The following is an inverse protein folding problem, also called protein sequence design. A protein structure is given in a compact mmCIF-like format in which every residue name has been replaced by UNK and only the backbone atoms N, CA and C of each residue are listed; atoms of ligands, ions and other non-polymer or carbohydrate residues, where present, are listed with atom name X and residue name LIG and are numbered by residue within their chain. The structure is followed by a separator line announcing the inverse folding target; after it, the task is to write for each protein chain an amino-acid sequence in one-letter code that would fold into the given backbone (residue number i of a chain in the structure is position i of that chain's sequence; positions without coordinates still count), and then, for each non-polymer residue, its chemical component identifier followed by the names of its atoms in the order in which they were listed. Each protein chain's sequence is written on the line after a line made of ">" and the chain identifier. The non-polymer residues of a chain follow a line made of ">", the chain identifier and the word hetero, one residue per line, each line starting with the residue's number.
data_IF_050026825430
#
_entry.id   IF_050026825430
#
_cell.length_a   1.000
_cell.length_b   1.000
_cell.length_c   1.000
_cell.angle_alpha   90.00
_cell.angle_beta   90.00
_cell.angle_gamma   90.00
#
_symmetry.space_group_name_H-M   'P 1'
#
loop_
_entity.id
_entity.type
_entity.pdbx_description
1 polymer ?
#
# COMPACT_ATOMS: atom_id res chain seq x y z
N UNK A 1 18.19 -11.55 -13.45
CA UNK A 1 17.65 -9.86 -13.65
C UNK A 1 18.25 -9.16 -12.80
N UNK A 2 18.98 -8.07 -12.52
CA UNK A 2 18.97 -7.03 -11.49
C UNK A 2 17.93 -6.30 -11.45
N UNK A 3 17.43 -5.82 -10.36
CA UNK A 3 15.82 -5.10 -10.09
C UNK A 3 16.58 -3.79 -9.73
N UNK A 4 17.26 -3.35 -9.43
CA UNK A 4 17.99 -2.75 -8.48
C UNK A 4 18.06 -1.28 -9.53
N UNK A 5 17.09 0.17 -9.14
CA UNK A 5 17.38 1.16 -9.80
C UNK A 5 17.32 2.55 -8.96
N UNK A 6 17.15 3.52 -9.45
CA UNK A 6 17.42 4.81 -8.66
C UNK A 6 16.07 4.92 -8.19
N UNK A 7 16.21 5.64 -6.96
CA UNK A 7 14.78 6.62 -6.46
C UNK A 7 14.26 7.40 -7.60
N UNK A 8 14.73 8.11 -8.35
CA UNK A 8 14.65 8.63 -9.90
C UNK A 8 13.42 8.00 -10.71
N UNK A 9 13.96 6.68 -11.07
CA UNK A 9 13.56 6.15 -11.59
C UNK A 9 12.12 5.23 -11.23
N UNK A 10 11.97 4.80 -9.99
CA UNK A 10 11.27 4.75 -8.85
C UNK A 10 10.05 5.33 -8.94
N UNK A 11 9.81 6.37 -9.43
CA UNK A 11 8.94 7.33 -8.37
C UNK A 11 8.40 8.03 -10.29
N UNK A 12 9.20 7.66 -11.58
CA UNK A 12 8.48 7.95 -12.39
C UNK A 12 7.41 7.00 -13.07
N UNK A 13 7.20 5.87 -12.55
CA UNK A 13 6.22 4.80 -12.32
C UNK A 13 4.54 5.63 -11.80
N UNK A 14 5.03 6.83 -11.24
CA UNK A 14 3.33 7.24 -10.42
C UNK A 14 3.41 8.58 -11.37
N UNK A 15 2.16 8.49 -11.72
CA UNK A 15 1.80 9.35 -13.00
C UNK A 15 0.22 10.31 -12.12
N UNK A 16 -0.45 11.49 -12.55
CA UNK A 16 -1.59 11.97 -12.31
C UNK A 16 -2.69 10.56 -12.44
N UNK A 17 -3.13 10.98 -11.20
CA UNK A 17 -4.62 10.03 -11.45
C UNK A 17 -4.45 8.51 -10.86
N UNK A 18 -2.88 8.14 -10.84
CA UNK A 18 -2.77 6.90 -10.46
C UNK A 18 -3.33 5.82 -9.53
N UNK A 19 -3.56 4.62 -9.24
CA UNK A 19 -3.66 3.95 -8.05
C UNK A 19 -2.27 3.75 -7.18
N UNK A 20 -1.92 4.13 -6.02
CA UNK A 20 -1.06 3.86 -5.28
C UNK A 20 -1.28 3.23 -3.74
N UNK A 21 -0.29 2.30 -3.82
CA UNK A 21 -0.64 1.39 -2.35
C UNK A 21 0.60 1.74 -1.83
N UNK A 22 0.56 2.18 -0.44
CA UNK A 22 1.59 2.22 0.56
C UNK A 22 1.65 1.38 1.33
N UNK A 23 3.03 0.27 1.36
CA UNK A 23 2.51 -0.47 2.65
C UNK A 23 2.96 -0.08 4.17
N UNK A 24 3.23 -0.85 5.18
CA UNK A 24 3.12 -0.26 6.49
C UNK A 24 1.54 -0.04 7.26
N UNK A 25 1.94 0.04 8.67
CA UNK A 25 1.30 -0.01 9.48
C UNK A 25 1.55 1.14 10.92
N UNK A 26 1.26 2.44 11.08
CA UNK A 26 1.92 3.31 11.94
C UNK A 26 3.27 3.83 11.63
N UNK A 27 3.81 3.19 12.18
CA UNK A 27 5.53 4.03 11.82
C UNK A 27 6.10 2.32 11.30
N UNK A 28 5.32 1.00 11.33
CA UNK A 28 6.43 0.09 10.88
C UNK A 28 6.07 -0.52 9.56
N UNK A 29 7.18 -0.50 8.98
CA UNK A 29 7.29 -0.95 7.62
C UNK A 29 7.12 -0.09 6.31
N UNK A 30 6.95 1.05 6.23
CA UNK A 30 6.61 2.32 5.69
C UNK A 30 7.97 3.05 4.72
N UNK A 31 7.81 2.77 3.37
CA UNK A 31 8.41 3.15 2.47
C UNK A 31 8.88 4.71 2.46
N UNK A 32 9.25 5.54 3.66
CA UNK A 32 8.94 6.46 3.60
C UNK A 32 9.97 7.52 2.48
N UNK A 33 11.30 6.99 2.32
CA UNK A 33 11.53 7.55 1.40
C UNK A 33 11.23 7.63 -0.10
N UNK A 34 10.84 6.54 -0.30
CA UNK A 34 10.23 6.35 -1.88
C UNK A 34 8.85 7.90 -1.74
N UNK A 35 8.11 7.53 -0.62
CA UNK A 35 6.94 8.92 -0.56
C UNK A 35 7.77 9.80 -0.86
N UNK A 36 8.49 9.96 0.34
CA UNK A 36 9.69 11.62 0.30
C UNK A 36 10.16 11.75 -1.35
N UNK A 37 10.52 11.11 -2.00
CA UNK A 37 11.21 11.10 -3.17
C UNK A 37 9.78 11.75 -3.96
N UNK A 38 9.09 10.85 -4.23
CA UNK A 38 7.55 11.36 -4.78
C UNK A 38 7.36 12.36 -4.63
N UNK A 39 6.94 12.79 -3.25
CA UNK A 39 6.62 14.34 -2.96
C UNK A 39 7.27 15.34 -3.48
N UNK A 40 8.54 15.46 -2.96
CA UNK A 40 9.68 16.52 -3.56
C UNK A 40 10.25 16.57 -4.81
N UNK A 41 10.08 15.76 -5.66
CA UNK A 41 10.79 15.28 -6.70
C UNK A 41 9.73 15.63 -7.97
N UNK A 42 8.95 15.26 -7.66
CA UNK A 42 7.63 15.07 -8.70
C UNK A 42 6.16 16.38 -7.97
N UNK A 43 5.40 16.69 -9.26
CA UNK A 43 4.43 17.22 -8.55
C UNK A 43 2.72 16.71 -9.42
N UNK A 44 2.96 15.11 -9.16
CA UNK A 44 2.14 14.55 -9.65
C UNK A 44 0.72 14.40 -8.31
N UNK A 45 -0.61 14.66 -9.00
CA UNK A 45 -1.54 14.74 -7.92
C UNK A 45 -2.64 13.95 -8.51
N UNK A 46 -4.04 13.66 -7.75
CA UNK A 46 -5.29 13.17 -7.90
C UNK A 46 -4.47 11.88 -7.88
N UNK A 47 -3.79 11.33 -7.25
CA UNK A 47 -3.92 10.06 -6.88
C UNK A 47 -5.26 9.49 -5.62
N UNK A 48 -5.00 8.08 -5.87
CA UNK A 48 -6.04 7.19 -5.32
C UNK A 48 -4.91 6.76 -4.23
N UNK A 49 -4.65 6.65 -3.19
CA UNK A 49 -4.06 6.25 -1.95
C UNK A 49 -4.45 4.85 -1.53
N UNK A 50 -3.87 3.38 -1.25
CA UNK A 50 -4.69 2.77 -0.57
C UNK A 50 -3.68 2.45 0.46
N UNK A 51 -3.82 2.89 1.31
CA UNK A 51 -2.86 2.51 2.83
C UNK A 51 -3.68 2.42 3.89
N UNK A 52 -2.61 1.87 5.37
CA UNK A 52 -4.06 1.53 6.52
C UNK A 52 -4.38 3.18 7.21
N UNK A 53 -3.52 3.59 6.94
CA UNK A 53 -3.75 4.64 7.84
C UNK A 53 -2.91 6.54 7.18
N UNK A 54 -3.13 6.36 6.25
CA UNK A 54 -2.64 7.67 5.70
C UNK A 54 -1.37 8.49 6.12
N UNK A 55 -0.64 7.85 6.91
CA UNK A 55 0.75 8.23 7.65
C UNK A 55 0.18 8.51 9.02
N UNK A 56 1.31 8.89 9.71
CA UNK A 56 1.31 9.96 11.12
C UNK A 56 1.75 11.14 10.98
N UNK A 57 1.36 11.92 11.92
CA UNK A 57 1.76 13.34 11.98
C UNK A 57 3.46 13.50 11.26
N UNK A 58 3.58 14.73 10.38
CA UNK A 58 5.17 14.79 9.82
C UNK A 58 5.19 14.02 9.18
N UNK A 59 4.68 12.41 8.72
CA UNK A 59 4.82 11.68 7.80
C UNK A 59 5.20 12.18 6.29
N UNK A 60 5.98 11.86 5.29
CA UNK A 60 6.09 11.85 3.74
C UNK A 60 4.14 11.58 3.21
N UNK A 61 2.98 10.62 3.82
CA UNK A 61 2.14 10.74 3.52
C UNK A 61 1.37 11.98 4.18
N UNK A 62 1.18 12.31 4.77
CA UNK A 62 0.72 13.16 5.58
C UNK A 62 0.91 14.47 4.78
N UNK A 63 2.20 15.24 4.89
CA UNK A 63 2.65 16.09 4.18
C UNK A 63 2.37 15.96 2.47
N UNK A 64 2.01 15.00 1.50
CA UNK A 64 1.29 14.57 0.20
C UNK A 64 0.24 15.04 0.13
N UNK A 65 -0.81 14.68 1.47
CA UNK A 65 -1.89 15.00 1.80
C UNK A 65 -2.47 16.05 1.92
N UNK A 66 -1.54 17.24 2.96
CA UNK A 66 -1.39 18.65 3.09
C UNK A 66 -1.36 19.26 1.98
N UNK A 67 -0.71 18.73 1.09
CA UNK A 67 -0.01 19.38 -0.24
C UNK A 67 -1.41 19.24 -1.04
N UNK A 68 -2.56 18.14 -1.01
CA UNK A 68 -3.63 18.29 -1.92
C UNK A 68 -3.11 17.06 -3.03
N UNK A 69 -2.54 16.22 -2.71
CA UNK A 69 -1.57 15.35 -3.96
C UNK A 69 -3.05 14.45 -4.00
N UNK A 70 -3.91 13.91 -3.35
CA UNK A 70 -4.90 12.66 -3.44
C UNK A 70 -6.14 13.24 -3.57
N UNK A 71 -6.46 12.49 -4.38
CA UNK A 71 -8.61 12.55 -4.53
C UNK A 71 -9.26 11.85 -3.71
N UNK A 72 -8.42 10.62 -3.49
CA UNK A 72 -9.32 9.58 -2.69
C UNK A 72 -8.22 8.48 -1.68
N UNK A 73 -8.38 8.85 -0.62
CA UNK A 73 -7.67 7.89 0.44
C UNK A 73 -8.51 6.31 0.59
N UNK A 74 -8.06 4.98 0.14
CA UNK A 74 -8.64 3.82 1.58
C UNK A 74 -8.28 3.36 1.78
N UNK A 75 -8.63 3.22 3.37
CA UNK A 75 -7.54 2.82 4.36
C UNK A 75 -8.72 2.37 5.61
N UNK A 76 -7.89 1.60 6.70
CA UNK A 76 -8.62 1.42 7.69
C UNK A 76 -8.92 2.33 9.13
N UNK A 77 -8.04 2.92 9.23
CA UNK A 77 -7.67 4.32 10.50
C UNK A 77 -7.37 5.47 10.25
N UNK A 78 -8.26 6.44 10.23
CA UNK A 78 -7.66 8.23 10.19
C UNK A 78 -8.29 8.81 11.60
N UNK A 79 -7.99 8.67 12.39
CA UNK A 79 -8.38 8.77 13.70
C UNK A 79 -7.23 9.33 14.03
N UNK A 80 -5.99 8.89 14.21
CA UNK A 80 -4.68 9.82 14.44
C UNK A 80 -4.52 10.78 13.55
N UNK A 81 -5.01 11.09 12.33
CA UNK A 81 -4.34 11.48 10.94
C UNK A 81 -5.30 13.10 10.87
N UNK A 82 -5.39 14.31 11.78
CA UNK A 82 -6.09 15.57 11.79
C UNK A 82 -6.09 15.86 10.19
N UNK A 83 -5.19 15.87 9.38
CA UNK A 83 -5.48 16.34 8.36
C UNK A 83 -6.35 16.12 7.16
N UNK A 84 -6.75 14.34 7.42
CA UNK A 84 -7.23 13.84 6.69
C UNK A 84 -8.93 14.19 7.25
N UNK A 85 -8.82 14.13 8.35
CA UNK A 85 -10.06 14.23 8.90
C UNK A 85 -11.02 15.95 8.79
N UNK A 86 -9.95 17.07 8.80
CA UNK A 86 -10.49 18.24 8.06
C UNK A 86 -10.39 17.86 6.79
N UNK A 87 -10.00 17.49 5.35
CA UNK A 87 -10.18 17.39 4.41
C UNK A 87 -11.58 16.52 4.41
N UNK A 88 -11.47 15.46 5.00
CA UNK A 88 -13.29 14.54 4.87
C UNK A 88 -14.39 15.81 5.23
N UNK A 89 -14.01 16.34 5.89
CA UNK A 89 -14.71 17.35 6.90
C UNK A 89 -15.48 18.84 5.65
N UNK A 90 -14.49 18.95 5.20
CA UNK A 90 -14.32 20.37 4.08
C UNK A 90 -15.07 19.75 3.18
N UNK A 91 -14.90 18.74 2.54
CA UNK A 91 -15.72 17.25 1.61
C UNK A 91 -14.33 18.00 0.02
N UNK A 92 -13.00 18.51 0.48
CA UNK A 92 -11.87 18.36 -0.54
C UNK A 92 -10.87 16.56 -0.48
N UNK A 93 -11.67 15.69 -0.30
CA UNK A 93 -10.46 14.85 -0.47
C UNK A 93 -11.95 13.53 -0.33
N UNK A 94 -11.73 12.04 -1.39
CA UNK A 94 -12.94 11.17 -0.69
C UNK A 94 -12.11 10.51 0.03
N UNK A 95 -13.13 9.69 0.37
CA UNK A 95 -12.54 8.67 1.74
C UNK A 95 -13.45 7.93 2.04
N UNK A 96 -12.75 6.03 1.85
CA UNK A 96 -13.18 5.41 2.15
C UNK A 96 -12.90 4.42 3.30
N UNK A 97 -13.47 4.45 4.40
CA UNK A 97 -13.12 3.34 5.29
C UNK A 97 -13.19 2.09 5.25
N UNK A 98 -12.70 1.55 5.28
CA UNK A 98 -12.78 -0.02 5.26
C UNK A 98 -11.99 -0.83 6.54
N UNK A 99 -12.99 -2.07 7.20
CA UNK A 99 -12.49 -2.91 8.42
C UNK A 99 -10.96 -3.28 7.88
N UNK A 100 -10.50 -3.23 8.59
CA UNK A 100 -8.73 -3.97 8.87
C UNK A 100 -8.78 -5.02 7.87
N UNK A 101 -9.50 -6.36 9.07
CA UNK A 101 -9.38 -7.73 8.27
C UNK A 101 -10.39 -7.85 6.53
N UNK A 102 -11.39 -7.10 6.23
CA UNK A 102 -11.62 -6.55 5.14
C UNK A 102 -10.70 -5.84 4.15
N UNK A 103 -10.14 -4.88 4.53
CA UNK A 103 -8.77 -4.34 3.54
C UNK A 103 -8.44 -5.06 2.78
N UNK A 104 -7.29 -5.80 4.10
CA UNK A 104 -6.63 -6.61 3.49
C UNK A 104 -7.09 -7.97 2.94
N UNK A 105 -8.07 -8.84 2.95
CA UNK A 105 -8.23 -9.56 2.32
C UNK A 105 -8.96 -9.19 0.79
N UNK A 106 -9.18 -7.63 0.82
CA UNK A 106 -9.53 -7.49 -0.68
C UNK A 106 -8.15 -7.17 -1.00
N UNK A 107 -7.09 -6.64 -0.65
CA UNK A 107 -5.86 -6.66 -1.47
C UNK A 107 -5.37 -8.11 -1.47
N UNK A 108 -5.15 -8.95 -0.93
CA UNK A 108 -5.08 -10.67 -0.92
C UNK A 108 -5.83 -11.04 -2.18
N UNK A 109 -7.60 -10.54 -2.26
CA UNK A 109 -7.97 -11.23 -3.59
C UNK A 109 -7.53 -10.81 -4.81
N UNK A 110 -7.26 -9.76 -4.69
CA UNK A 110 -6.43 -9.14 -5.98
C UNK A 110 -5.23 -9.59 -6.68
N UNK A 111 -4.38 -9.88 -5.92
CA UNK A 111 -3.14 -10.50 -5.98
C UNK A 111 -3.59 -12.16 -6.17
N UNK A 112 -4.43 -12.43 -5.52
CA UNK A 112 -4.66 -13.88 -6.37
C UNK A 112 -5.43 -13.91 -7.77
N UNK A 113 -6.04 -13.00 -8.25
CA UNK A 113 -6.63 -12.63 -8.91
C UNK A 113 -8.43 -13.40 -9.05
N UNK A 114 -9.18 -13.11 -7.66
CA UNK A 114 -10.20 -13.68 -7.33
C UNK A 114 -11.18 -11.87 -7.51
N UNK A 115 -12.78 -12.39 -7.84
CA UNK A 115 -13.58 -11.47 -7.95
C UNK A 115 -14.14 -10.85 -6.34
N UNK A 116 -13.33 -10.98 -5.52
CA UNK A 116 -13.71 -10.19 -4.61
C UNK A 116 -13.65 -11.14 -3.08
N UNK A 117 -13.90 -10.64 -1.71
CA UNK A 117 -14.39 -11.87 -0.67
C UNK A 117 -15.86 -11.31 -0.26
N UNK A 118 -16.62 -12.19 0.85
CA UNK A 118 -17.31 -12.72 1.23
C UNK A 118 -17.16 -12.52 2.74
N UNK A 119 -18.17 -11.64 3.26
CA UNK A 119 -17.22 -10.92 4.56
C UNK A 119 -18.73 -10.66 5.65
N UNK A 120 -19.12 -11.30 6.98
CA UNK A 120 -19.90 -10.83 8.11
C UNK A 120 -19.58 -9.58 8.12
N UNK A 121 -18.48 -8.99 7.91
CA UNK A 121 -18.34 -7.62 8.89
C UNK A 121 -18.73 -6.64 8.13
N UNK A 122 -19.38 -5.74 9.00
CA UNK A 122 -20.05 -4.48 8.10
C UNK A 122 -21.34 -4.61 8.04
N UNK A 123 -21.74 -5.51 8.00
CA UNK A 123 -23.65 -6.00 8.13
C UNK A 123 -24.39 -5.42 8.95
N UNK A 124 -25.22 -4.68 8.42
CA UNK A 124 -25.84 -3.74 9.27
C UNK A 124 -25.59 -2.52 10.19
N UNK A 125 -24.08 -2.45 9.50
CA UNK A 125 -23.67 -0.83 9.15
C UNK A 125 -23.68 0.05 7.90
N UNK A 126 -23.17 1.40 8.12
CA UNK A 126 -22.85 1.96 6.97
C UNK A 126 -21.87 1.35 5.84
N UNK A 127 -21.05 0.75 6.33
CA UNK A 127 -19.96 -0.22 5.22
C UNK A 127 -20.93 -1.11 4.28
N UNK A 128 -22.32 -1.32 4.78
CA UNK A 128 -23.06 -2.09 4.10
C UNK A 128 -23.48 -1.34 3.19
N UNK A 129 -23.65 -0.18 2.84
CA UNK A 129 -24.47 0.93 2.01
C UNK A 129 -24.04 0.56 0.44
N UNK A 130 -24.81 0.40 -0.63
CA UNK A 130 -24.10 -0.17 -1.46
C UNK A 130 -23.40 -0.90 -2.42
N UNK A 131 -23.61 -2.12 -1.24
CA UNK A 131 -22.67 -3.49 -1.14
C UNK A 131 -23.85 -4.38 -1.20
N UNK A 132 -23.17 -5.41 -2.16
CA UNK A 132 -23.89 -6.89 -2.63
C UNK A 132 -23.94 -7.30 -1.61
N UNK A 133 -24.89 -7.83 -1.29
CA UNK A 133 -25.42 -8.96 -0.15
C UNK A 133 -25.73 -10.42 -0.19
N UNK A 134 -25.37 -11.45 0.26
CA UNK A 134 -25.49 -12.36 -0.11
C UNK A 134 -25.73 -13.47 1.56
N UNK A 135 -26.86 -13.94 1.40
CA UNK A 135 -27.13 -14.87 2.25
C UNK A 135 -26.19 -16.28 2.35
N UNK A 136 -25.84 -16.79 3.18
CA UNK A 136 -25.29 -18.44 3.50
C UNK A 136 -25.76 -18.84 4.24
N UNK A 137 -26.34 -20.11 4.52
CA UNK A 137 -26.57 -20.72 5.73
C UNK A 137 -28.11 -19.88 6.74
N UNK A 138 -28.40 -19.36 6.44
CA UNK A 138 -29.43 -18.34 7.09
C UNK A 138 -28.31 -17.08 7.80
N UNK A 139 -27.34 -16.75 7.42
CA UNK A 139 -26.22 -15.57 7.86
C UNK A 139 -26.49 -14.56 6.43
N UNK A 140 -26.24 -13.55 7.02
CA UNK A 140 -25.88 -12.26 5.46
C UNK A 140 -24.43 -11.98 6.05
N UNK A 141 -23.70 -12.02 4.70
CA UNK A 141 -22.61 -11.38 4.31
C UNK A 141 -22.69 -10.06 3.12
N UNK A 142 -21.33 -9.40 3.39
CA UNK A 142 -21.40 -8.69 2.17
C UNK A 142 -20.59 -9.41 1.07
N UNK A 143 -20.84 -9.06 -0.14
CA UNK A 143 -19.55 -9.10 -1.27
C UNK A 143 -18.46 -7.99 -1.70
N UNK A 144 -17.33 -8.07 -0.81
CA UNK A 144 -16.19 -6.64 -0.98
C UNK A 144 -15.14 -7.01 -2.38
N UNK A 145 -15.09 -6.26 -3.20
CA UNK A 145 -14.59 -6.08 -4.35
C UNK A 145 -13.06 -6.00 -4.13
N UNK A 146 -12.38 -6.69 -4.62
CA UNK A 146 -11.15 -6.69 -4.90
C UNK A 146 -10.26 -5.28 -4.76
N UNK A 147 -9.28 -4.94 -4.12
CA UNK A 147 -8.66 -3.87 -4.01
C UNK A 147 -7.11 -3.75 -4.72
N UNK A 148 -6.85 -3.39 -6.10
CA UNK A 148 -5.54 -3.51 -6.80
C UNK A 148 -5.19 -2.00 -7.22
N UNK A 149 -3.62 -1.99 -7.11
CA UNK A 149 -3.21 -1.01 -7.15
C UNK A 149 -2.38 -1.06 -8.24
N UNK A 150 -1.73 0.11 -9.23
CA UNK A 150 -1.27 0.68 -10.31
C UNK A 150 0.13 0.18 -9.94
N UNK A 151 0.69 0.84 -9.16
CA UNK A 151 2.21 1.17 -8.19
C UNK A 151 1.95 0.00 -6.94
N UNK A 152 2.37 -0.11 -5.91
CA UNK A 152 2.80 -0.47 -5.10
C UNK A 152 4.06 -0.09 -4.27
N UNK A 153 3.93 0.48 -3.34
CA UNK A 153 5.47 1.38 -2.36
C UNK A 153 5.52 0.60 -1.52
N UNK A 154 6.42 -0.70 -1.16
CA UNK A 154 6.88 -1.44 0.11
C UNK A 154 7.86 -1.57 0.73
N UNK A 155 8.49 -1.83 1.66
CA UNK A 155 9.27 -1.99 2.64
C UNK A 155 10.13 -3.15 2.81
N UNK A 156 11.58 -3.08 2.67
CA UNK A 156 11.96 -4.46 3.15
C UNK A 156 12.98 -4.45 4.08
N UNK A 157 13.81 -5.03 4.92
CA UNK A 157 15.00 -4.93 5.59
C UNK A 157 16.00 -4.86 4.33
N UNK A 158 15.91 -6.17 3.83
CA UNK A 158 17.20 -6.89 3.05
C UNK A 158 16.49 -7.51 1.50
N UNK A 159 17.29 -7.09 0.95
CA UNK A 159 16.49 -7.54 -0.94
C UNK A 159 17.86 -8.17 -1.65
N UNK A 160 17.53 -8.97 -2.57
CA UNK A 160 18.55 -9.72 -3.10
C UNK A 160 18.43 -8.75 -4.26
N UNK A 161 19.30 -8.71 -5.57
CA UNK A 161 19.62 -7.73 -6.75
C UNK A 161 18.23 -8.23 -7.78
N UNK A 162 18.06 -9.79 -7.09
CA UNK A 162 16.66 -10.47 -8.26
C UNK A 162 14.96 -10.11 -7.70
N UNK A 163 15.60 -9.13 -6.66
CA UNK A 163 14.37 -9.05 -6.09
C UNK A 163 13.42 -9.89 -4.43
N UNK A 164 14.34 -10.89 -4.14
CA UNK A 164 13.89 -11.57 -2.88
C UNK A 164 13.90 -10.30 -1.68
N UNK A 165 12.92 -10.37 -0.89
CA UNK A 165 12.66 -9.46 0.17
C UNK A 165 12.77 -10.45 1.21
N UNK A 166 13.38 -9.65 2.45
CA UNK A 166 13.60 -10.22 3.90
C UNK A 166 12.69 -9.13 4.55
N UNK A 167 11.44 -9.02 5.35
CA UNK A 167 11.30 -8.18 6.30
C UNK A 167 11.11 -8.78 7.79
N UNK A 168 11.35 -7.79 8.75
CA UNK A 168 11.67 -8.05 10.01
C UNK A 168 10.19 -7.64 10.90
N UNK A 169 9.62 -8.55 11.80
CA UNK A 169 8.73 -7.88 12.00
C UNK A 169 7.73 -7.65 12.35
N UNK A 170 7.09 -6.25 12.47
CA UNK A 170 5.54 -5.83 12.09
C UNK A 170 5.60 -5.03 10.88
N UNK A 171 7.22 -5.35 9.67
CA UNK A 171 7.12 -4.87 8.86
C UNK A 171 6.47 -5.87 7.82
N UNK A 172 6.46 -7.06 8.17
CA UNK A 172 5.47 -8.38 7.44
C UNK A 172 3.97 -7.74 6.94
N UNK A 173 3.61 -6.48 7.78
CA UNK A 173 2.20 -6.18 7.95
C UNK A 173 2.00 -6.34 6.35
N UNK A 174 1.17 -5.21 5.96
CA UNK A 174 0.26 -5.04 4.50
C UNK A 174 1.04 -5.17 3.03
N UNK A 175 2.69 -4.88 3.68
CA UNK A 175 3.69 -4.86 2.97
C UNK A 175 4.03 -6.49 1.94
N UNK A 176 3.23 -7.50 2.60
CA UNK A 176 3.39 -8.50 2.01
C UNK A 176 2.28 -8.76 0.75
N UNK A 177 1.03 -8.47 1.47
CA UNK A 177 -0.19 -8.52 0.24
C UNK A 177 0.18 -7.63 -0.63
N UNK A 178 0.43 -6.36 -0.55
CA UNK A 178 0.41 -5.16 -1.42
C UNK A 178 1.57 -5.88 -2.64
N UNK A 179 2.43 -6.60 -2.16
CA UNK A 179 3.44 -7.03 -3.10
C UNK A 179 2.68 -7.91 -4.50
N UNK A 180 1.92 -8.60 -4.28
CA UNK A 180 1.33 -9.12 -5.05
C UNK A 180 -0.35 -8.58 -5.88
N UNK A 181 -0.87 -7.52 -4.91
CA UNK A 181 -1.76 -6.70 -5.83
C UNK A 181 -1.35 -5.40 -6.47
N UNK A 182 -0.44 -5.10 -6.87
CA UNK A 182 -0.23 -4.16 -7.89
C UNK A 182 0.49 -4.07 -9.45
N UNK A 183 0.33 -3.76 -10.37
CA UNK A 183 0.76 -4.28 -11.18
C UNK A 183 2.24 -3.69 -11.54
N UNK A 184 3.31 -2.77 -11.01
CA UNK A 184 4.35 -2.68 -10.59
C UNK A 184 4.34 -2.23 -9.31
N UNK A 185 5.48 -3.01 -8.71
CA UNK A 185 6.09 -3.40 -6.92
C UNK A 185 7.56 -2.83 -6.61
N UNK A 186 7.94 -2.01 -6.19
CA UNK A 186 9.08 -1.11 -5.65
C UNK A 186 9.19 -1.19 -4.23
N UNK A 187 10.28 -1.73 -4.18
CA UNK A 187 10.54 -2.18 -2.95
C UNK A 187 12.13 -1.05 -2.56
N UNK A 188 11.48 -0.21 -1.55
CA UNK A 188 12.53 0.24 -0.91
C UNK A 188 13.46 -0.68 0.31
N UNK A 189 14.61 -0.72 -0.14
CA UNK A 189 15.36 -2.49 1.16
C UNK A 189 16.62 -1.12 1.95
N UNK A 190 16.75 -1.46 3.08
CA UNK A 190 17.56 -0.79 4.20
C UNK A 190 18.93 -1.48 3.68
N UNK A 191 19.25 -2.41 2.94
CA UNK A 191 20.33 -3.21 2.74
C UNK A 191 19.94 -4.06 1.10
N UNK A 192 20.81 -3.35 0.22
CA UNK A 192 20.98 -4.78 -0.98
C UNK A 192 21.99 -5.96 -0.87
N UNK A 193 22.06 -7.03 -1.48
CA UNK A 193 22.65 -7.74 -1.43
C UNK A 193 22.50 -8.28 -3.35
N UNK A 194 24.00 -9.54 -3.10
CA UNK A 194 23.68 -10.32 -4.11
C UNK A 194 22.57 -11.38 -4.33
N UNK A 195 22.54 -11.72 -5.62
CA UNK A 195 21.22 -13.16 -5.51
C UNK A 195 22.27 -14.36 -5.44
N UNK A 196 21.49 -14.92 -4.42
CA UNK A 196 21.59 -16.18 -3.64
C UNK A 196 22.83 -15.92 -2.05
N UNK A 197 22.31 -14.79 -2.01
CA UNK A 197 22.93 -14.20 -0.62
C UNK A 197 21.66 -14.51 0.87
N UNK A 198 20.82 -14.37 -0.04
CA UNK A 198 19.92 -14.82 1.41
C UNK A 198 19.36 -16.21 1.26
N UNK A 199 19.07 -16.57 2.72
CA UNK A 199 18.45 -17.63 2.84
C UNK A 199 17.18 -17.87 1.91
N UNK A 200 16.90 -19.18 1.28
CA UNK A 200 15.46 -19.22 1.19
C UNK A 200 14.50 -19.18 2.11
N UNK A 201 14.82 -19.73 2.98
CA UNK A 201 14.08 -20.03 4.05
C UNK A 201 13.41 -18.17 5.07
N UNK A 202 14.53 -17.50 4.94
CA UNK A 202 14.37 -16.09 5.24
C UNK A 202 13.58 -14.90 4.51
N UNK A 203 13.46 -15.89 3.31
CA UNK A 203 12.56 -14.69 1.95
C UNK A 203 11.10 -14.67 2.36
N UNK A 204 10.82 -13.60 2.72
CA UNK A 204 9.22 -13.01 3.40
C UNK A 204 8.17 -12.93 2.04
N UNK A 205 9.08 -12.11 0.68
CA UNK A 205 8.67 -11.88 -0.40
C UNK A 205 9.00 -12.34 -1.53
N UNK A 206 9.01 -13.36 -2.63
CA UNK A 206 9.42 -14.09 -3.65
C UNK A 206 9.58 -13.02 -4.65
N UNK A 207 10.68 -12.84 -5.26
CA UNK A 207 11.22 -11.88 -6.42
C UNK A 207 10.12 -11.82 -7.35
N UNK A 208 9.15 -12.77 -7.80
CA UNK A 208 8.48 -12.61 -8.65
C UNK A 208 7.25 -12.06 -8.75
N UNK A 209 7.10 -11.22 -7.79
CA UNK A 209 6.16 -10.03 -6.67
C UNK A 209 6.77 -8.80 -6.81
N UNK A 210 7.99 -8.71 -7.37
CA UNK A 210 8.75 -7.56 -7.05
C UNK A 210 9.34 -7.01 -8.30
N UNK A 211 8.63 -5.61 -8.54
CA UNK A 211 9.51 -5.50 -10.19
C UNK A 211 10.97 -4.31 -10.34
N UNK A 212 10.71 -3.71 -8.70
CA UNK A 212 12.09 -2.81 -8.57
C UNK A 212 12.66 -2.61 -7.45
N UNK A 213 13.78 -2.15 -6.92
CA UNK A 213 14.50 -2.13 -5.88
C UNK A 213 14.98 -1.14 -5.58
N UNK A 214 15.09 -0.10 -4.64
CA UNK A 214 15.67 1.29 -4.25
C UNK A 214 16.48 1.11 -2.70
N UNK A 215 17.60 1.42 -2.64
CA UNK A 215 18.36 1.59 -1.63
C UNK A 215 17.76 2.18 -0.72
N UNK A 216 17.97 2.56 0.51
CA UNK A 216 17.71 3.72 1.41
C UNK A 216 18.72 4.24 1.62
N UNK A 217 18.64 5.49 2.11
CA UNK A 217 20.05 6.58 2.64
C UNK A 217 20.44 6.67 0.60
N UNK A 218 20.03 6.31 0.15
CA UNK A 218 21.01 7.07 -1.34
C UNK A 218 20.27 8.14 -1.95
N UNK A 219 20.93 9.46 -1.95
CA UNK A 219 20.34 10.41 -2.39
C UNK A 219 19.94 10.26 -3.69
N UNK A 220 18.48 11.33 -4.27
CA UNK A 220 18.00 11.34 -5.14
C UNK A 220 18.20 12.31 -6.45
#
# INVERSE_FOLDING_TARGET
>A
MNKVISKKEAIAHVHDGSVLMVGGFNTSGDPNELVEALRTKTSVKNITLISTDSGVTDSPLTNMLSEGRFKKVIGTFFGANKEIQKRVNEGTIEYELVPQGTFVERIRSAGAGLGGVITPTGVGTVVAEGKQKINIDGREYLIEKPLRGEVAFIRAEIADESGNLVMIGNAKNTNTVMAMAADFVIAQANQIVKTGEIDPDDVTVPSIYVDAIVLAGEEI
#
